data_IF_925607854510
#
_entry.id   IF_925607854510
#
_cell.length_a   1.000
_cell.length_b   1.000
_cell.length_c   1.000
_cell.angle_alpha   90.00
_cell.angle_beta   90.00
_cell.angle_gamma   90.00
#
_symmetry.space_group_name_H-M   'P 1'
#
loop_
_entity.id
_entity.type
_entity.pdbx_description
1 polymer ?
#
# COMPACT_ATOMS: atom_id res chain seq x y z
N UNK A 1 -4.40 22.30 5.84
CA UNK A 1 -4.76 20.93 5.09
C UNK A 1 -3.25 20.23 5.63
N UNK A 2 -4.65 18.77 5.87
CA UNK A 2 -3.77 17.68 6.59
C UNK A 2 -3.07 17.05 5.95
N UNK A 3 -1.63 16.69 6.06
CA UNK A 3 -0.70 15.58 5.85
C UNK A 3 -1.31 13.87 5.99
N UNK A 4 -1.23 12.96 5.47
CA UNK A 4 -1.30 12.07 6.24
C UNK A 4 -0.31 10.57 5.95
N UNK A 5 0.19 9.81 6.42
CA UNK A 5 0.66 8.58 5.88
C UNK A 5 -0.32 7.79 5.37
N UNK A 6 -0.13 7.51 4.21
CA UNK A 6 -0.81 6.40 3.69
C UNK A 6 0.41 5.01 3.65
N UNK A 7 -0.49 3.83 3.89
CA UNK A 7 0.00 2.86 3.72
C UNK A 7 -0.92 1.90 3.19
N UNK A 8 -0.01 0.90 2.63
CA UNK A 8 -1.20 0.04 1.67
C UNK A 8 0.14 -1.67 1.68
N UNK A 9 -1.31 -2.13 1.75
CA UNK A 9 -0.59 -3.83 1.69
C UNK A 9 -0.86 -4.49 0.15
N UNK A 10 -0.12 -5.17 -0.59
CA UNK A 10 -0.20 -5.74 -1.85
C UNK A 10 0.62 -6.94 -1.88
N UNK A 11 0.36 -7.96 -2.71
CA UNK A 11 0.92 -9.03 -2.93
C UNK A 11 2.04 -8.75 -3.76
N UNK A 12 3.05 -9.58 -3.25
CA UNK A 12 4.52 -8.98 -3.96
C UNK A 12 4.64 -8.86 -5.24
N UNK A 13 3.95 -9.46 -6.29
CA UNK A 13 3.53 -9.72 -7.92
C UNK A 13 2.99 -8.77 -8.49
N UNK A 14 1.74 -7.53 -7.53
CA UNK A 14 1.74 -6.71 -7.71
C UNK A 14 2.49 -5.40 -7.47
N UNK A 15 3.60 -5.35 -6.40
CA UNK A 15 4.31 -4.39 -5.79
C UNK A 15 4.58 -2.93 -6.99
N UNK A 16 5.15 -3.63 -8.13
CA UNK A 16 5.79 -2.52 -9.11
C UNK A 16 4.72 -2.21 -10.11
N UNK A 17 3.86 -3.22 -10.17
CA UNK A 17 2.43 -2.04 -10.91
C UNK A 17 2.16 -1.05 -10.09
N UNK A 18 1.90 -1.29 -8.74
CA UNK A 18 1.27 -0.50 -7.90
C UNK A 18 2.04 0.82 -7.66
N UNK A 19 3.33 0.48 -7.62
CA UNK A 19 4.66 1.53 -7.70
C UNK A 19 4.38 2.21 -8.81
N UNK A 20 4.38 1.77 -10.39
CA UNK A 20 4.12 2.74 -11.14
C UNK A 20 2.88 3.81 -11.17
N UNK A 21 1.80 3.01 -10.93
CA UNK A 21 0.50 3.87 -10.69
C UNK A 21 0.77 4.72 -9.85
N UNK A 22 1.37 4.80 -8.52
CA UNK A 22 1.39 5.98 -7.61
C UNK A 22 2.30 7.29 -7.82
N UNK A 23 3.29 6.36 -8.88
CA UNK A 23 4.23 7.53 -9.26
C UNK A 23 4.27 8.39 -10.03
N UNK A 24 2.62 7.53 -10.90
CA UNK A 24 1.88 8.53 -12.00
C UNK A 24 1.25 9.50 -11.51
N UNK A 25 0.79 9.55 -10.51
CA UNK A 25 -0.09 10.45 -10.17
C UNK A 25 0.11 11.04 -8.79
N UNK A 26 0.90 10.84 -8.11
CA UNK A 26 1.80 11.18 -7.38
C UNK A 26 2.85 11.00 -7.22
N UNK A 27 4.16 12.22 -7.01
CA UNK A 27 5.32 11.71 -7.57
C UNK A 27 6.31 12.08 -6.16
N UNK A 28 6.16 11.42 -5.26
CA UNK A 28 6.13 11.30 -3.22
C UNK A 28 7.41 10.20 -3.53
N UNK A 29 8.02 10.20 -2.74
CA UNK A 29 8.90 8.54 -2.01
C UNK A 29 8.02 7.83 -1.63
N UNK A 30 8.81 6.96 -2.06
CA UNK A 30 7.64 5.48 -1.23
C UNK A 30 8.62 4.47 -0.20
N UNK A 31 8.40 4.72 0.72
CA UNK A 31 8.98 3.29 1.09
C UNK A 31 8.33 1.98 1.17
N UNK A 32 9.44 0.96 1.03
CA UNK A 32 8.67 -0.20 0.44
C UNK A 32 9.68 -1.20 1.56
N UNK A 33 8.98 -2.08 2.05
CA UNK A 33 9.65 -3.19 2.69
C UNK A 33 8.70 -4.69 2.53
N UNK A 34 9.03 -5.72 2.93
CA UNK A 34 8.78 -7.13 2.73
C UNK A 34 8.09 -7.54 4.36
N UNK A 35 6.69 -7.76 4.13
CA UNK A 35 6.02 -8.20 5.13
C UNK A 35 5.48 -9.78 5.09
N UNK A 36 5.60 -10.71 6.75
CA UNK A 36 4.72 -11.86 6.62
C UNK A 36 3.17 -11.25 7.65
N UNK A 37 2.21 -12.18 7.33
CA UNK A 37 0.79 -11.84 7.72
C UNK A 37 0.45 -13.47 8.43
N UNK A 38 -0.20 -13.36 9.38
CA UNK A 38 -0.19 -15.08 9.72
C UNK A 38 -1.63 -14.45 10.14
N UNK A 39 -2.63 -14.98 9.72
CA UNK A 39 -4.06 -14.99 10.07
C UNK A 39 -4.73 -15.87 10.03
N UNK A 40 -6.17 -15.85 11.03
CA UNK A 40 -7.20 -17.05 10.28
C UNK A 40 -7.98 -16.88 9.48
N UNK A 41 -8.15 -15.51 9.07
CA UNK A 41 -8.83 -14.84 7.86
C UNK A 41 -8.06 -14.99 6.56
N UNK A 42 -8.54 -15.76 5.81
CA UNK A 42 -7.46 -15.88 4.16
C UNK A 42 -7.97 -15.06 3.12
N UNK A 43 -8.88 -14.60 3.45
CA UNK A 43 -9.96 -14.22 2.23
C UNK A 43 -8.65 -13.02 1.25
N UNK A 44 -7.63 -12.85 1.88
CA UNK A 44 -6.71 -11.94 1.24
C UNK A 44 -5.58 -13.01 0.82
N UNK A 45 -5.79 -14.34 0.72
CA UNK A 45 -4.48 -15.10 0.49
C UNK A 45 -4.76 -15.83 -0.74
N UNK A 46 -3.54 -16.29 -1.73
CA UNK A 46 -3.26 -17.20 -2.56
C UNK A 46 -3.98 -18.77 -2.46
N UNK A 47 -3.89 -19.01 -3.62
CA UNK A 47 -3.90 -20.49 -3.26
C UNK A 47 -2.75 -21.28 -2.11
N UNK A 48 -1.80 -20.86 -2.67
CA UNK A 48 -0.52 -21.18 -1.39
C UNK A 48 -0.95 -20.80 -0.12
N UNK A 49 -0.72 -19.51 -0.48
CA UNK A 49 -1.19 -19.08 0.97
C UNK A 49 -1.50 -19.61 1.97
N UNK A 50 -2.97 -19.81 1.34
CA UNK A 50 -4.04 -21.05 2.28
C UNK A 50 -3.31 -21.83 2.59
N UNK A 51 -2.58 -22.70 1.99
CA UNK A 51 -1.73 -23.51 2.75
C UNK A 51 -0.96 -23.92 3.54
N UNK A 52 -0.04 -22.59 3.09
CA UNK A 52 1.21 -22.16 4.27
C UNK A 52 0.79 -21.63 5.46
N UNK A 53 -0.47 -21.49 5.80
CA UNK A 53 -0.90 -20.25 6.70
C UNK A 53 -0.15 -18.72 6.64
N UNK A 54 0.85 -18.73 6.01
CA UNK A 54 1.40 -17.22 5.68
C UNK A 54 0.58 -16.61 4.36
N UNK A 55 0.93 -15.35 4.32
CA UNK A 55 0.74 -14.28 3.66
C UNK A 55 2.08 -13.34 3.51
N UNK A 56 2.22 -13.30 2.47
CA UNK A 56 3.57 -12.60 1.91
C UNK A 56 3.04 -11.09 1.14
N UNK A 57 3.36 -9.95 1.70
CA UNK A 57 2.63 -8.77 1.19
C UNK A 57 4.42 -7.80 1.21
N UNK A 58 4.11 -7.19 0.16
CA UNK A 58 4.69 -5.63 0.21
C UNK A 58 3.72 -4.58 0.64
N UNK A 59 4.80 -3.67 1.61
CA UNK A 59 3.82 -2.76 2.34
C UNK A 59 4.87 -1.73 1.24
N UNK A 60 3.88 -0.77 1.15
CA UNK A 60 4.14 1.00 0.92
C UNK A 60 3.76 1.62 1.48
N UNK A 61 4.38 2.70 1.83
CA UNK A 61 3.95 3.86 2.72
C UNK A 61 4.54 5.27 1.84
N UNK A 62 3.71 6.15 2.03
CA UNK A 62 4.32 7.71 1.28
C UNK A 62 2.96 8.67 2.21
N UNK A 63 3.90 9.89 2.06
CA UNK A 63 3.01 11.10 2.72
C UNK A 63 2.27 11.59 1.96
N UNK A 64 1.02 11.96 1.96
CA UNK A 64 0.00 12.54 0.86
C UNK A 64 -0.68 13.34 1.90
N UNK A 65 -1.13 14.27 0.88
CA UNK A 65 -1.96 15.56 1.28
C UNK A 65 -3.62 14.50 1.23
N UNK A 66 -4.42 15.17 2.37
CA UNK A 66 -5.71 14.46 2.58
C UNK A 66 -6.23 14.92 1.10
N UNK A 67 -6.42 15.32 0.27
CA UNK A 67 -6.97 16.45 -1.02
C UNK A 67 -6.92 15.07 -1.96
N UNK A 68 -5.45 14.65 -2.06
CA UNK A 68 -5.15 14.00 -3.19
C UNK A 68 -5.93 12.15 -3.16
N UNK A 69 -6.17 12.26 -1.68
CA UNK A 69 -6.56 10.59 -0.93
C UNK A 69 -7.42 10.04 -2.60
N UNK A 70 -8.24 10.46 -3.14
CA UNK A 70 -9.60 9.83 -3.77
C UNK A 70 -8.52 9.56 -4.92
N UNK A 71 -7.64 10.65 -5.71
CA UNK A 71 -7.08 10.04 -7.13
C UNK A 71 -5.82 8.86 -6.62
N UNK A 72 -5.35 9.19 -5.66
CA UNK A 72 -4.67 8.32 -5.34
C UNK A 72 -4.98 6.66 -4.95
N UNK A 73 -6.20 6.24 -4.66
CA UNK A 73 -6.83 5.23 -4.59
C UNK A 73 -7.71 4.76 -5.80
N UNK A 74 -8.16 5.59 -6.32
CA UNK A 74 -8.42 5.47 -7.76
C UNK A 74 -7.33 4.39 -8.66
N UNK A 75 -5.82 4.98 -9.00
CA UNK A 75 -4.62 4.77 -9.21
C UNK A 75 -4.63 3.16 -8.99
N UNK A 76 -4.82 3.29 -7.46
CA UNK A 76 -4.45 1.97 -6.58
C UNK A 76 -5.50 0.93 -7.22
N UNK A 77 -6.57 1.74 -7.65
CA UNK A 77 -7.65 0.55 -7.26
C UNK A 77 -7.71 -0.21 -9.35
N UNK A 78 -7.52 0.85 -10.17
CA UNK A 78 -7.43 0.25 -11.65
C UNK A 78 -5.68 -0.53 -11.77
N UNK A 79 -5.02 -0.26 -11.14
CA UNK A 79 -3.31 -0.77 -10.96
C UNK A 79 -3.50 -2.38 -10.00
N UNK A 80 -4.29 -2.48 -9.45
CA UNK A 80 -4.25 -4.00 -8.99
C UNK A 80 -4.54 -5.25 -9.42
N UNK A 81 -3.86 -6.36 -9.06
CA UNK A 81 -4.29 -7.80 -10.81
C UNK A 81 -5.08 -8.52 -9.67
N UNK A 82 -4.55 -9.23 -8.88
CA UNK A 82 -5.63 -10.58 -8.33
C UNK A 82 -6.20 -10.79 -7.19
N UNK A 83 -4.98 -10.06 -6.07
CA UNK A 83 -5.40 -9.97 -4.89
C UNK A 83 -5.94 -8.74 -4.24
N UNK A 84 -6.69 -8.91 -2.95
CA UNK A 84 -7.11 -7.80 -2.70
C UNK A 84 -6.38 -7.06 -1.92
N UNK A 85 -5.99 -5.17 -2.27
CA UNK A 85 -4.75 -4.64 -1.66
C UNK A 85 -6.03 -3.95 -0.09
N UNK A 86 -5.24 -3.96 1.02
CA UNK A 86 -5.83 -2.84 2.07
C UNK A 86 -5.09 -2.07 2.21
N UNK A 87 -5.06 -1.03 3.06
CA UNK A 87 -5.10 -0.03 2.81
C UNK A 87 -5.48 0.81 3.80
N UNK A 88 -4.77 1.95 4.56
CA UNK A 88 -5.00 2.88 5.26
C UNK A 88 -4.54 4.33 5.77
N UNK A 89 -5.08 5.25 6.50
CA UNK A 89 -4.34 6.53 6.44
C UNK A 89 -4.08 6.64 7.91
N UNK A 90 -2.97 7.26 7.98
CA UNK A 90 -2.80 7.78 9.78
C UNK A 90 -2.60 9.73 9.59
N UNK A 91 -3.17 10.38 10.58
CA UNK A 91 -3.08 11.54 10.28
C UNK A 91 -1.92 12.13 10.82
N UNK A 92 -0.96 12.39 10.37
CA UNK A 92 0.34 13.43 10.45
C UNK A 92 0.80 14.27 11.91
N UNK A 93 0.78 14.77 12.69
CA UNK A 93 0.68 16.32 13.58
C UNK A 93 2.11 16.94 12.89
N UNK A 94 3.06 16.38 12.53
CA UNK A 94 4.26 16.96 12.16
C UNK A 94 5.24 15.52 11.54
N UNK A 95 6.00 16.56 10.67
CA UNK A 95 6.91 15.70 9.73
C UNK A 95 7.87 17.12 8.84
N UNK A 96 9.11 16.23 8.46
CA UNK A 96 9.85 17.07 8.20
C UNK A 96 11.00 16.27 7.91
N UNK A 97 12.09 17.16 7.25
CA UNK A 97 13.53 16.51 7.15
C UNK A 97 14.73 17.60 7.45
N UNK A 98 15.56 16.63 8.57
CA UNK A 98 16.50 17.42 8.78
C UNK A 98 18.08 17.04 7.41
N UNK A 99 18.56 18.04 7.50
CA UNK A 99 19.34 18.39 6.37
C UNK A 99 21.09 18.34 7.25
#
# INVERSE_FOLDING_TARGET
>A
MSDLLFTLHCAVRDTEALLGAIRTVFPAPIHIRAQSVRSQDYGDAGTAEKVSGELKRTTLELIVGADRMPNLLQAVKEARRDLPVRWRTTPLLDHGRIA
#
